data_IF_003717044198
#
_entry.id   IF_003717044198
#
_cell.length_a   1.000
_cell.length_b   1.000
_cell.length_c   1.000
_cell.angle_alpha   90.00
_cell.angle_beta   90.00
_cell.angle_gamma   90.00
#
_symmetry.space_group_name_H-M   'P 1'
#
loop_
_entity.id
_entity.type
_entity.pdbx_description
1 polymer ?
#
# COMPACT_ATOMS: atom_id res chain seq x y z
N UNK A 1 20.03 -13.50 12.52
CA UNK A 1 20.71 -12.70 13.73
C UNK A 1 20.96 -13.47 14.70
N UNK A 2 22.17 -13.20 15.74
CA UNK A 2 22.29 -13.89 17.07
C UNK A 2 21.70 -13.09 17.90
N UNK A 3 21.04 -13.27 18.87
CA UNK A 3 19.95 -12.28 19.62
C UNK A 3 21.47 -12.27 21.19
N UNK A 4 22.39 -12.99 20.98
CA UNK A 4 23.10 -12.83 21.96
C UNK A 4 24.01 -11.43 21.76
N UNK A 5 24.02 -10.79 20.19
CA UNK A 5 24.20 -9.50 20.16
C UNK A 5 23.23 -8.52 20.08
N UNK A 6 22.28 -8.38 20.68
CA UNK A 6 21.12 -7.17 21.13
C UNK A 6 21.52 -6.96 21.83
N UNK A 7 21.59 -5.75 22.07
CA UNK A 7 21.93 -4.71 23.56
C UNK A 7 20.69 -3.78 23.47
N UNK A 8 20.05 -3.27 24.46
CA UNK A 8 18.83 -2.49 24.15
C UNK A 8 19.48 -1.18 25.07
N UNK A 9 20.88 -1.20 25.46
CA UNK A 9 21.52 -0.11 26.02
C UNK A 9 22.02 0.77 24.76
N UNK A 10 21.80 0.46 23.41
CA UNK A 10 22.70 0.80 22.20
C UNK A 10 21.41 1.80 22.10
N UNK A 11 22.73 3.16 21.49
CA UNK A 11 21.81 4.15 20.84
C UNK A 11 22.13 4.57 19.51
N UNK A 12 22.10 3.29 18.75
CA UNK A 12 21.79 2.94 17.83
C UNK A 12 20.34 3.57 17.37
N UNK A 13 20.08 4.23 16.41
CA UNK A 13 18.33 4.23 15.95
C UNK A 13 17.41 2.95 15.62
N UNK A 14 16.94 2.28 16.52
CA UNK A 14 16.14 1.11 16.40
C UNK A 14 15.00 1.49 16.27
N UNK A 15 14.40 2.62 15.99
CA UNK A 15 12.53 2.86 16.01
C UNK A 15 12.48 2.16 14.53
N UNK A 16 11.46 1.61 14.52
CA UNK A 16 10.63 0.94 13.34
C UNK A 16 9.66 2.12 13.04
N UNK A 17 9.69 2.48 11.89
CA UNK A 17 8.59 3.19 11.13
C UNK A 17 7.75 2.31 10.35
N UNK A 18 6.26 1.83 10.64
CA UNK A 18 5.82 1.20 9.68
C UNK A 18 4.51 2.56 9.20
N UNK A 19 4.81 2.72 7.96
CA UNK A 19 3.41 3.53 6.91
C UNK A 19 2.84 2.74 6.11
N UNK A 20 1.08 3.11 6.68
CA UNK A 20 0.08 2.62 5.81
C UNK A 20 -0.37 3.39 4.98
N UNK A 21 -1.23 2.76 4.48
CA UNK A 21 -2.15 3.88 3.16
C UNK A 21 -3.35 3.16 2.70
N UNK A 22 -4.41 3.55 2.51
CA UNK A 22 -5.89 2.88 1.92
C UNK A 22 -6.02 3.68 0.92
N UNK A 23 -6.48 3.36 0.02
CA UNK A 23 -6.72 4.18 -1.51
C UNK A 23 -8.34 2.91 -1.73
N UNK A 24 -9.18 4.24 -1.90
CA UNK A 24 -10.23 3.80 -2.80
C UNK A 24 -10.17 3.81 -4.20
N UNK A 25 -10.72 3.00 -5.02
CA UNK A 25 -10.86 3.13 -6.52
C UNK A 25 -12.07 2.71 -6.87
N UNK A 26 -12.83 3.43 -8.10
CA UNK A 26 -13.79 3.77 -8.24
C UNK A 26 -13.68 2.63 -9.90
N UNK A 27 -14.39 2.00 -9.88
CA UNK A 27 -14.58 1.59 -11.77
C UNK A 27 -16.08 1.36 -12.39
N UNK A 28 -16.07 2.49 -13.22
CA UNK A 28 -17.29 3.08 -13.91
C UNK A 28 -17.76 2.19 -15.26
N UNK A 29 -18.78 1.97 -15.15
CA UNK A 29 -19.52 1.05 -15.87
C UNK A 29 -18.79 -0.48 -15.79
N UNK A 30 -18.18 -0.91 -15.00
CA UNK A 30 -17.26 -2.34 -14.73
C UNK A 30 -18.97 -3.00 -14.13
N UNK A 31 -19.34 -3.83 -14.91
CA UNK A 31 -20.14 -4.70 -14.29
C UNK A 31 -20.51 -6.59 -14.47
N UNK A 32 -19.56 -6.66 -14.34
CA UNK A 32 -18.84 -8.26 -13.94
C UNK A 32 -17.36 -7.97 -12.65
N UNK A 33 -17.44 -9.35 -11.98
CA UNK A 33 -16.65 -9.65 -11.08
C UNK A 33 -15.10 -10.35 -11.92
N UNK A 34 -15.41 -10.48 -12.98
CA UNK A 34 -14.22 -10.60 -13.77
C UNK A 34 -13.42 -9.59 -14.12
N UNK A 35 -13.83 -8.85 -14.60
CA UNK A 35 -13.62 -7.36 -14.73
C UNK A 35 -12.99 -6.63 -13.74
N UNK A 36 -13.92 -6.54 -12.44
CA UNK A 36 -12.92 -5.97 -11.44
C UNK A 36 -12.12 -7.23 -10.80
N UNK A 37 -11.71 -8.35 -10.36
CA UNK A 37 -10.55 -8.99 -9.92
C UNK A 37 -9.87 -8.85 -11.57
N UNK A 38 -9.60 -8.37 -12.44
CA UNK A 38 -8.68 -8.30 -13.94
C UNK A 38 -8.00 -6.87 -13.34
N UNK A 39 -8.77 -5.98 -12.89
CA UNK A 39 -8.22 -4.63 -12.31
C UNK A 39 -7.50 -4.81 -10.78
N UNK A 40 -7.85 -5.49 -9.47
CA UNK A 40 -7.29 -5.63 -8.23
C UNK A 40 -5.81 -6.55 -9.16
N UNK A 41 -6.15 -7.52 -9.68
CA UNK A 41 -4.99 -8.37 -9.88
C UNK A 41 -3.41 -7.63 -10.47
N UNK A 42 -4.21 -6.10 -11.39
CA UNK A 42 -3.19 -5.60 -11.86
C UNK A 42 -2.57 -4.26 -11.16
N UNK A 43 -3.48 -4.09 -10.16
CA UNK A 43 -3.08 -2.93 -9.15
C UNK A 43 -2.05 -3.36 -8.40
N UNK A 44 -2.35 -4.66 -7.60
CA UNK A 44 -1.76 -5.39 -6.82
C UNK A 44 -0.33 -5.74 -7.26
N UNK A 45 -0.16 -6.35 -8.23
CA UNK A 45 1.17 -7.14 -9.12
C UNK A 45 1.74 -6.14 -9.80
N UNK A 46 1.47 -4.63 -10.27
CA UNK A 46 2.22 -4.01 -10.74
C UNK A 46 2.91 -2.98 -10.04
N UNK A 47 2.00 -2.84 -8.74
CA UNK A 47 2.60 -1.64 -7.32
C UNK A 47 3.60 -2.98 -6.40
N UNK A 48 3.57 -4.35 -6.35
CA UNK A 48 4.20 -5.19 -5.60
C UNK A 48 5.47 -5.08 -6.88
N UNK A 49 5.61 -5.33 -7.83
CA UNK A 49 6.48 -5.36 -8.56
C UNK A 49 7.69 -4.31 -8.73
N UNK A 50 6.88 -2.75 -9.15
CA UNK A 50 7.68 -1.93 -8.83
C UNK A 50 8.16 -0.70 -7.72
N UNK A 51 7.35 -1.25 -6.66
CA UNK A 51 7.74 -0.72 -4.84
C UNK A 51 8.10 -1.89 -3.99
N UNK A 52 8.04 -3.18 -4.47
CA UNK A 52 8.09 -4.37 -3.49
C UNK A 52 8.17 -4.19 -1.85
N UNK A 53 6.38 -3.43 -1.94
CA UNK A 53 5.62 -2.95 -0.61
C UNK A 53 4.58 -4.06 -0.67
N UNK A 54 4.18 -4.52 0.73
CA UNK A 54 2.77 -5.40 0.39
C UNK A 54 1.60 -4.31 0.46
N UNK A 55 0.93 -5.15 -0.65
CA UNK A 55 -0.18 -4.41 -0.91
C UNK A 55 -1.39 -5.81 -1.02
N UNK A 56 -2.75 -5.09 -0.47
CA UNK A 56 -3.65 -6.00 -0.58
C UNK A 56 -5.06 -5.21 -1.05
N UNK A 57 -6.14 -6.07 -1.32
CA UNK A 57 -7.19 -5.44 -1.62
C UNK A 57 -8.20 -6.26 -0.08
N UNK A 58 -8.82 -4.77 0.53
CA UNK A 58 -9.20 -5.17 2.29
C UNK A 58 -10.69 -4.88 2.35
N UNK A 59 -11.46 -4.22 1.20
CA UNK A 59 -12.49 -4.38 1.02
C UNK A 59 -13.41 -4.01 -0.03
N UNK A 60 -14.44 -3.87 -0.03
CA UNK A 60 -15.92 -3.53 -1.43
C UNK A 60 -15.41 -4.92 -1.93
N UNK A 61 -15.51 -6.39 -1.92
CA UNK A 61 -15.32 -7.26 -2.44
C UNK A 61 -16.15 -7.27 -3.10
N UNK A 62 -17.49 -7.34 -2.84
CA UNK A 62 -18.60 -7.93 -3.38
C UNK A 62 -19.50 -6.77 -3.99
N UNK A 63 -18.54 -5.71 -4.09
CA UNK A 63 -19.02 -4.48 -5.12
C UNK A 63 -18.60 -4.43 -6.39
N UNK A 64 -19.47 -4.32 -7.68
CA UNK A 64 -18.15 -4.38 -8.76
C UNK A 64 -17.47 -3.39 -9.40
N UNK A 65 -18.32 -1.80 -8.63
CA UNK A 65 -17.87 -0.99 -9.27
C UNK A 65 -16.51 -0.09 -8.26
N UNK A 66 -16.32 -1.05 -7.30
CA UNK A 66 -15.53 -0.18 -6.16
C UNK A 66 -14.28 -1.01 -5.27
N UNK A 67 -13.41 -0.95 -5.19
CA UNK A 67 -12.53 -1.33 -4.90
C UNK A 67 -11.02 -0.94 -4.03
N UNK A 68 -11.11 -1.48 -2.40
CA UNK A 68 -10.84 -1.05 -1.27
C UNK A 68 -9.32 -1.85 -1.39
N UNK A 69 -7.66 -0.73 -1.01
CA UNK A 69 -6.71 -1.50 -1.19
C UNK A 69 -5.74 -0.79 0.21
N UNK A 70 -4.71 -1.73 0.66
CA UNK A 70 -4.01 -1.08 1.75
C UNK A 70 -2.72 -1.59 1.28
N UNK A 71 -1.77 -0.89 1.80
CA UNK A 71 -0.09 -1.01 1.33
C UNK A 71 0.62 -0.59 2.99
N UNK A 72 1.75 -1.63 3.05
CA UNK A 72 2.34 -1.34 3.91
C UNK A 72 3.79 -1.13 3.76
N UNK A 73 4.53 -0.32 4.37
CA UNK A 73 5.62 -0.38 4.47
C UNK A 73 6.77 0.08 5.47
N UNK A 74 7.68 -0.85 5.65
CA UNK A 74 8.39 -0.92 7.11
C UNK A 74 9.94 -0.18 7.18
N UNK A 75 10.18 0.67 7.59
CA UNK A 75 11.87 1.08 7.65
C UNK A 75 11.71 2.17 8.87
N UNK A 76 13.21 2.54 9.32
CA UNK A 76 13.44 3.57 9.83
C UNK A 76 13.10 5.00 9.65
N UNK A 77 12.97 5.21 9.01
CA UNK A 77 13.06 7.00 8.42
C UNK A 77 11.68 7.30 8.03
N UNK A 78 10.97 7.88 8.75
CA UNK A 78 9.26 8.37 8.35
C UNK A 78 9.50 9.28 6.65
N UNK A 79 10.02 9.72 6.50
CA UNK A 79 10.32 10.89 5.17
C UNK A 79 10.19 10.17 4.59
N UNK A 80 10.88 8.88 4.06
CA UNK A 80 11.27 7.68 2.96
C UNK A 80 9.99 6.76 2.71
N UNK A 81 9.45 6.45 4.25
CA UNK A 81 8.41 5.72 3.87
C UNK A 81 7.14 6.67 3.34
N UNK A 82 7.00 7.61 3.57
CA UNK A 82 6.09 8.98 3.44
C UNK A 82 6.13 8.42 1.71
N UNK A 83 7.38 9.19 1.43
CA UNK A 83 7.57 9.20 -0.15
C UNK A 83 7.28 8.06 -1.08
N UNK A 84 7.58 6.86 -0.33
CA UNK A 84 7.22 5.60 -0.75
C UNK A 84 5.71 5.47 -1.35
N UNK A 85 4.75 5.84 -0.08
CA UNK A 85 3.52 5.32 0.06
C UNK A 85 3.04 6.34 -1.20
N UNK A 86 3.58 7.57 -1.11
CA UNK A 86 2.96 8.98 -2.04
C UNK A 86 2.96 8.42 -3.58
N UNK A 87 4.57 7.86 -3.87
CA UNK A 87 4.81 7.54 -5.06
C UNK A 87 4.11 6.56 -5.13
N UNK A 88 3.55 5.54 -5.06
CA UNK A 88 2.67 4.07 -5.44
C UNK A 88 1.40 4.65 -5.41
N UNK A 89 0.68 5.54 -4.59
CA UNK A 89 -0.70 6.06 -4.86
C UNK A 89 -0.42 6.90 -5.84
N UNK A 90 0.54 7.47 -6.41
CA UNK A 90 0.65 8.20 -7.45
C UNK A 90 0.66 7.21 -8.64
N UNK A 91 1.41 6.28 -8.42
CA UNK A 91 1.35 5.32 -9.98
C UNK A 91 0.15 4.51 -9.95
N UNK A 92 -0.56 4.26 -8.75
CA UNK A 92 -2.18 3.45 -8.88
C UNK A 92 -2.93 4.91 -9.92
N UNK A 93 -2.80 5.84 -9.50
CA UNK A 93 -3.84 6.90 -10.12
C UNK A 93 -2.86 6.80 -11.39
N UNK A 94 -2.05 6.77 -12.60
CA UNK A 94 -1.40 7.09 -13.57
C UNK A 94 -1.82 5.70 -14.38
N UNK A 95 -1.77 4.60 -13.65
CA UNK A 95 -2.57 3.56 -14.39
C UNK A 95 -3.62 3.78 -15.34
N UNK A 96 -4.45 3.98 -14.73
CA UNK A 96 -5.68 4.92 -15.56
C UNK A 96 -6.76 3.72 -15.59
N UNK A 97 -6.63 2.63 -14.35
CA UNK A 97 -7.50 1.86 -14.67
C UNK A 97 -8.63 1.70 -14.04
N UNK A 98 -8.28 2.31 -12.67
CA UNK A 98 -9.40 2.92 -12.31
C UNK A 98 -10.10 4.43 -11.92
N UNK A 99 -10.74 4.83 -11.47
CA UNK A 99 -10.88 6.29 -10.50
C UNK A 99 -10.22 6.46 -9.06
N UNK A 100 -9.01 7.13 -8.79
CA UNK A 100 -8.89 6.71 -7.34
C UNK A 100 -9.97 8.30 -6.73
N UNK A 101 -10.73 7.76 -5.78
CA UNK A 101 -11.50 8.79 -5.08
C UNK A 101 -10.95 9.08 -3.94
N UNK A 102 -10.74 8.18 -3.22
CA UNK A 102 -9.96 8.74 -1.62
C UNK A 102 -8.57 7.54 -1.44
N UNK A 103 -7.59 8.66 -0.54
CA UNK A 103 -6.69 7.69 -0.09
C UNK A 103 -6.12 8.47 1.38
N UNK A 104 -5.34 7.76 2.19
CA UNK A 104 -5.03 8.33 3.23
C UNK A 104 -3.82 7.77 3.29
N UNK A 105 -2.63 8.34 4.47
CA UNK A 105 -1.26 7.46 4.85
C UNK A 105 -1.40 8.02 6.18
N UNK A 106 -1.09 6.79 6.86
CA UNK A 106 -0.81 6.72 8.66
C UNK A 106 0.60 6.74 8.81
N UNK A 107 1.41 7.02 9.40
CA UNK A 107 2.63 6.82 10.17
C UNK A 107 2.96 6.05 11.24
N UNK A 108 3.30 5.02 12.11
CA UNK A 108 3.48 4.74 13.20
C UNK A 108 5.24 4.55 13.54
N UNK A 109 5.08 4.94 14.93
CA UNK A 109 6.29 4.57 15.16
C UNK A 109 6.61 3.76 16.10
N UNK A 110 7.55 3.07 16.72
CA UNK A 110 7.13 1.81 17.45
C UNK A 110 9.08 1.56 18.39
#
# INVERSE_FOLDING_TARGET
MDFDDYSPDRLDNTTITVGIARLTLRLPGNTSLKGKRKVVKSVIEKVRHKFRISVAEIGAQDTLQRAVFAMAVVGNDSRTINAVLDKAINFVEAMNVAELVEDEIDLIAF
#
